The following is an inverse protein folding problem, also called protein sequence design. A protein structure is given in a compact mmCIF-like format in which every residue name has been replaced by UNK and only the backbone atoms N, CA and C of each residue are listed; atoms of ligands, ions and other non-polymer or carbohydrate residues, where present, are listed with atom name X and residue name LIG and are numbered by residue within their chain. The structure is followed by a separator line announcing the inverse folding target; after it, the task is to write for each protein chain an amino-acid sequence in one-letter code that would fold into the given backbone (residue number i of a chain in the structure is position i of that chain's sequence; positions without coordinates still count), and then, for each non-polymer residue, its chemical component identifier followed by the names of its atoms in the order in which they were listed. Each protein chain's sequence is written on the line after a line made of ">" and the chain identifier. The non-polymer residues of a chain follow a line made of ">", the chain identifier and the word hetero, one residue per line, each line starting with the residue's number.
data_IF_281066950907
#
_entry.id   IF_281066950907
#
_cell.length_a   1.000
_cell.length_b   1.000
_cell.length_c   1.000
_cell.angle_alpha   90.00
_cell.angle_beta   90.00
_cell.angle_gamma   90.00
#
_symmetry.space_group_name_H-M   'P 1'
#
loop_
_entity.id
_entity.type
_entity.pdbx_description
1 polymer ?
#
# COMPACT_ATOMS: atom_id res chain seq x y z
N UNK A 1 8.00 -0.08 -10.21
CA UNK A 1 8.54 0.15 -11.98
C UNK A 1 8.80 -0.88 -12.61
N UNK A 2 8.40 -2.19 -12.26
CA UNK A 2 8.56 -3.61 -12.85
C UNK A 2 7.21 -3.36 -13.58
N UNK A 3 5.55 -2.66 -12.79
CA UNK A 3 4.59 -2.53 -13.82
C UNK A 3 4.66 -2.38 -15.38
N UNK A 4 5.51 -1.27 -15.17
CA UNK A 4 5.70 -0.09 -16.65
C UNK A 4 6.30 -0.93 -17.64
N UNK A 5 7.34 -1.36 -17.01
CA UNK A 5 8.49 -2.07 -18.01
C UNK A 5 7.62 -3.28 -18.63
N UNK A 6 6.81 -4.02 -18.39
CA UNK A 6 5.32 -4.79 -19.40
C UNK A 6 5.26 -4.51 -20.25
N UNK A 7 4.83 -3.14 -20.42
CA UNK A 7 4.23 -2.39 -21.61
C UNK A 7 5.48 -2.15 -22.67
N UNK A 8 6.60 -2.15 -22.87
CA UNK A 8 7.75 -2.18 -23.70
C UNK A 8 7.63 -3.44 -24.37
N UNK A 9 7.43 -4.48 -24.09
CA UNK A 9 7.52 -5.57 -24.69
C UNK A 9 5.15 -5.87 -25.35
N UNK A 10 4.31 -5.42 -24.30
CA UNK A 10 2.92 -5.93 -24.98
C UNK A 10 2.03 -4.28 -24.61
N UNK A 11 1.06 -4.07 -25.20
CA UNK A 11 0.29 -3.27 -25.80
C UNK A 11 -0.17 -2.91 -24.37
N UNK A 12 -1.06 -3.88 -24.23
CA UNK A 12 -2.05 -4.76 -23.56
C UNK A 12 -1.72 -5.92 -22.49
N UNK A 13 -2.46 -5.59 -21.07
CA UNK A 13 -2.09 -6.38 -20.16
C UNK A 13 -3.43 -6.78 -19.29
N UNK A 14 -3.97 -7.81 -18.68
CA UNK A 14 -4.73 -8.32 -17.78
C UNK A 14 -3.75 -7.59 -16.51
N UNK A 15 -5.02 -7.93 -15.06
CA UNK A 15 -4.77 -7.55 -14.33
C UNK A 15 -3.84 -9.50 -13.66
N UNK A 16 -4.14 -9.94 -14.23
CA UNK A 16 -4.14 -11.80 -13.60
C UNK A 16 -2.25 -11.92 -14.25
N UNK A 17 -2.23 -11.24 -15.85
CA UNK A 17 -0.63 -11.30 -16.22
C UNK A 17 0.20 -10.87 -15.57
N UNK A 18 -0.04 -9.50 -15.09
CA UNK A 18 0.74 -8.67 -14.27
C UNK A 18 1.34 -9.17 -12.94
N UNK A 19 0.14 -9.90 -12.06
CA UNK A 19 -0.02 -10.38 -11.02
C UNK A 19 1.06 -11.65 -11.51
N UNK A 20 0.68 -12.39 -12.58
CA UNK A 20 1.82 -13.76 -12.51
C UNK A 20 3.56 -13.03 -12.88
N UNK A 21 3.46 -12.13 -13.58
CA UNK A 21 4.68 -11.80 -14.28
C UNK A 21 6.07 -11.21 -12.89
N UNK A 22 4.56 -10.34 -11.96
CA UNK A 22 5.63 -9.57 -11.54
C UNK A 22 5.99 -10.17 -9.99
N UNK A 23 5.20 -11.01 -9.15
CA UNK A 23 5.14 -11.43 -8.06
C UNK A 23 4.52 -10.72 -7.28
N UNK A 24 3.93 -9.74 -7.50
CA UNK A 24 3.42 -8.57 -6.64
C UNK A 24 2.31 -8.98 -5.73
N UNK A 25 2.65 -8.75 -3.91
CA UNK A 25 1.03 -9.54 -3.28
C UNK A 25 -0.16 -8.72 -4.30
N UNK A 26 -1.47 -8.87 -3.93
CA UNK A 26 -2.24 -8.80 -4.54
C UNK A 26 -2.99 -7.13 -4.26
N UNK A 27 -2.59 -6.77 -2.93
CA UNK A 27 -2.97 -6.08 -2.10
C UNK A 27 -2.13 -4.62 -2.14
N UNK A 28 -0.87 -4.68 -2.73
CA UNK A 28 0.10 -4.15 -3.41
C UNK A 28 -0.09 -3.54 -4.81
N UNK A 29 -0.54 -4.83 -5.66
CA UNK A 29 -0.77 -4.74 -6.93
C UNK A 29 -1.76 -3.60 -6.90
N UNK A 30 -2.61 -4.01 -6.47
CA UNK A 30 -4.03 -3.21 -6.67
C UNK A 30 -3.74 -1.90 -6.58
N UNK A 31 -3.27 -1.70 -5.20
CA UNK A 31 -2.88 0.10 -5.13
C UNK A 31 -2.33 0.64 -6.03
N UNK A 32 -0.49 0.35 -6.40
CA UNK A 32 0.13 0.21 -7.83
C UNK A 32 -0.94 1.03 -8.57
N UNK A 33 -1.84 -0.52 -9.23
CA UNK A 33 -2.42 -0.20 -10.51
C UNK A 33 -4.00 1.13 -10.32
N UNK A 34 -4.00 1.66 -9.23
CA UNK A 34 -4.76 2.48 -9.00
C UNK A 34 -4.37 3.86 -9.05
N UNK A 35 -3.20 3.84 -8.69
CA UNK A 35 -2.16 5.04 -8.51
C UNK A 35 -2.03 5.32 -9.98
N UNK A 36 -1.65 4.40 -11.23
CA UNK A 36 -1.33 4.47 -12.50
C UNK A 36 -2.50 4.59 -13.36
N UNK A 37 -3.85 4.04 -13.07
CA UNK A 37 -4.91 3.87 -13.69
C UNK A 37 -5.94 4.96 -13.18
N UNK A 38 -6.34 5.08 -12.19
CA UNK A 38 -7.46 5.56 -11.63
C UNK A 38 -6.64 6.77 -10.52
N UNK A 39 -5.80 7.22 -10.68
CA UNK A 39 -5.34 8.97 -10.02
C UNK A 39 -5.95 9.67 -10.89
N UNK A 40 -5.49 11.10 -10.47
CA UNK A 40 -5.79 12.43 -11.19
C UNK A 40 -5.65 11.80 -12.97
N UNK A 41 -6.94 12.45 -13.47
CA UNK A 41 -6.90 12.32 -14.92
C UNK A 41 -5.70 13.02 -15.68
N UNK A 42 -4.81 13.68 -15.05
CA UNK A 42 -3.88 14.26 -15.43
C UNK A 42 -2.16 14.00 -15.52
N UNK A 43 -2.27 12.97 -14.25
CA UNK A 43 -1.75 11.63 -13.89
C UNK A 43 -1.93 10.38 -14.13
N UNK A 44 -2.82 10.06 -15.11
CA UNK A 44 -3.05 8.43 -15.35
C UNK A 44 -1.99 8.22 -16.85
N UNK A 45 -1.25 7.43 -16.60
CA UNK A 45 -0.19 6.94 -16.98
C UNK A 45 -0.90 5.47 -17.79
N UNK A 46 -1.49 4.82 -17.03
CA UNK A 46 -2.91 4.00 -17.49
C UNK A 46 -4.07 4.11 -18.01
N UNK A 47 -4.59 3.34 -19.27
CA UNK A 47 -5.79 3.04 -19.18
C UNK A 47 -6.60 1.63 -19.16
N UNK A 48 -7.65 1.76 -17.95
CA UNK A 48 -8.15 0.55 -17.38
C UNK A 48 -9.20 0.31 -18.27
N UNK A 49 -9.50 -0.79 -18.38
CA UNK A 49 -11.02 -1.23 -19.20
C UNK A 49 -11.50 -2.85 -18.73
N UNK A 50 -12.88 -2.68 -17.71
CA UNK A 50 -13.61 -1.45 -17.87
C UNK A 50 -13.22 -0.65 -17.22
N UNK A 51 -13.78 1.09 -17.66
CA UNK A 51 -13.59 2.12 -16.71
C UNK A 51 -14.10 2.38 -15.42
N UNK A 52 -14.10 1.06 -14.41
CA UNK A 52 -15.19 1.31 -13.18
C UNK A 52 -13.42 1.45 -12.14
N UNK A 53 -14.18 1.58 -10.96
CA UNK A 53 -13.23 2.12 -9.89
C UNK A 53 -12.52 0.83 -9.55
N UNK A 54 -13.28 -0.15 -9.48
CA UNK A 54 -12.62 -1.92 -8.79
C UNK A 54 -12.00 -2.34 -10.01
N UNK A 55 -10.80 -2.86 -9.20
CA UNK A 55 -9.94 -3.87 -10.29
C UNK A 55 -10.04 -5.45 -9.68
N UNK A 56 -10.08 -6.07 -10.88
CA UNK A 56 -10.38 -7.72 -11.06
C UNK A 56 -9.54 -8.11 -11.56
N UNK A 57 -9.64 -9.47 -12.19
CA UNK A 57 -8.47 -10.43 -12.52
C UNK A 57 -8.54 -9.68 -13.30
N UNK A 58 -9.41 -9.92 -14.76
CA UNK A 58 -10.08 -9.94 -16.38
C UNK A 58 -9.90 -8.36 -16.55
N UNK A 59 -9.61 -7.48 -15.63
CA UNK A 59 -9.59 -6.15 -16.04
C UNK A 59 -8.58 -5.62 -17.08
N UNK A 60 -7.64 -5.14 -17.65
CA UNK A 60 -6.89 -4.92 -18.66
C UNK A 60 -6.49 -3.63 -18.43
N UNK A 61 -5.07 -3.42 -18.89
CA UNK A 61 -4.45 -2.22 -18.80
C UNK A 61 -3.54 -1.72 -19.94
N UNK A 62 -3.52 -0.47 -20.67
CA UNK A 62 -3.08 -0.10 -21.69
C UNK A 62 -2.12 1.60 -21.46
N UNK A 63 -1.24 1.52 -22.45
CA UNK A 63 -0.23 3.14 -22.23
C UNK A 63 -1.14 4.04 -22.88
N UNK A 64 -1.63 5.29 -21.72
CA UNK A 64 -2.53 6.13 -22.27
C UNK A 64 -1.45 7.13 -23.38
N UNK A 65 -1.69 6.94 -24.00
CA UNK A 65 -1.18 7.99 -25.47
C UNK A 65 -1.93 9.20 -25.27
N UNK A 66 -2.97 9.41 -25.01
CA UNK A 66 -3.21 10.74 -24.76
C UNK A 66 -2.98 11.60 -23.75
N UNK A 67 -1.75 10.77 -23.10
CA UNK A 67 -1.25 11.87 -21.71
C UNK A 67 -0.74 13.33 -22.11
N UNK A 68 -1.04 13.95 -21.45
CA UNK A 68 -0.30 15.27 -21.19
C UNK A 68 -0.08 15.81 -19.96
N UNK A 69 1.31 16.66 -20.13
CA UNK A 69 1.56 17.17 -18.69
C UNK A 69 2.56 18.62 -19.16
N UNK A 70 2.28 19.63 -18.33
CA UNK A 70 3.03 20.72 -18.67
C UNK A 70 4.55 20.70 -18.41
N UNK A 71 4.53 19.69 -17.18
CA UNK A 71 5.78 19.69 -16.53
C UNK A 71 6.69 18.29 -16.95
N UNK A 72 7.53 18.14 -17.05
CA UNK A 72 8.82 17.73 -17.43
C UNK A 72 9.08 16.27 -16.54
N UNK A 73 8.93 16.75 -15.88
CA UNK A 73 9.01 15.57 -14.42
C UNK A 73 7.96 15.27 -13.72
N UNK A 74 6.78 14.66 -13.38
CA UNK A 74 5.68 14.17 -13.19
C UNK A 74 5.46 13.41 -11.93
N UNK A 75 5.28 13.68 -10.77
CA UNK A 75 5.08 13.23 -9.89
C UNK A 75 3.73 12.20 -10.09
N UNK A 76 3.80 10.87 -9.89
CA UNK A 76 2.55 9.93 -9.37
C UNK A 76 2.74 9.83 -8.46
N UNK A 77 0.99 10.21 -7.80
CA UNK A 77 1.30 9.91 -5.57
C UNK A 77 0.82 9.04 -6.06
N UNK A 78 1.48 8.00 -5.12
CA UNK A 78 0.69 6.96 -4.90
C UNK A 78 0.09 7.03 -3.49
N UNK A 79 -1.12 5.68 -4.12
CA UNK A 79 -2.49 5.93 -3.53
C UNK A 79 -1.56 6.12 -1.79
N UNK A 80 -1.91 6.55 -0.51
CA UNK A 80 -1.37 6.25 0.79
C UNK A 80 -2.20 5.13 0.87
N UNK A 81 -1.43 4.29 1.99
CA UNK A 81 -2.01 3.77 3.01
C UNK A 81 -3.36 4.61 3.67
N UNK A 82 -4.34 4.05 3.75
CA UNK A 82 -5.30 4.89 4.57
C UNK A 82 -4.95 4.31 5.74
N UNK A 83 -4.08 4.81 6.53
CA UNK A 83 -3.28 3.87 8.29
C UNK A 83 -2.90 2.93 8.23
N UNK A 84 -2.25 2.53 9.01
CA UNK A 84 -2.52 1.12 9.39
C UNK A 84 -3.29 0.04 8.85
N UNK A 85 -3.31 -0.71 8.14
CA UNK A 85 -4.06 -2.47 8.18
C UNK A 85 -4.44 -2.63 9.49
N UNK A 86 -5.94 -3.32 9.52
CA UNK A 86 -6.42 -3.29 10.75
C UNK A 86 -5.27 -4.70 11.29
N UNK A 87 -5.07 -5.54 10.56
CA UNK A 87 -3.94 -6.22 11.28
C UNK A 87 -2.18 -5.71 11.58
N UNK A 88 -1.83 -4.65 10.98
CA UNK A 88 -0.66 -4.13 11.39
C UNK A 88 -1.00 -3.16 12.53
N UNK A 89 -2.27 -2.31 12.51
CA UNK A 89 -2.43 -1.96 13.84
C UNK A 89 -3.03 -2.83 14.94
N UNK A 90 -3.52 -3.86 14.95
CA UNK A 90 -3.51 -4.86 16.13
C UNK A 90 -2.07 -5.10 16.36
N UNK A 91 -1.37 -5.47 15.81
CA UNK A 91 0.01 -5.32 15.85
C UNK A 91 0.88 -4.68 16.65
N UNK A 92 0.32 -3.46 15.99
CA UNK A 92 0.75 -2.24 16.85
C UNK A 92 0.30 -2.03 18.02
N UNK A 93 -0.93 -2.62 18.63
CA UNK A 93 -1.37 -2.40 19.75
C UNK A 93 -1.45 -3.43 20.89
N UNK A 94 -0.30 -4.67 20.52
CA UNK A 94 -0.33 -5.61 20.87
C UNK A 94 1.36 -5.53 21.75
N UNK A 95 1.96 -5.13 20.94
CA UNK A 95 3.32 -4.21 21.29
C UNK A 95 3.00 -3.55 22.53
N UNK A 96 2.36 -2.48 22.04
CA UNK A 96 2.32 -1.49 23.05
C UNK A 96 2.02 -1.68 24.44
N UNK A 97 1.19 -2.94 24.33
CA UNK A 97 0.31 -3.79 26.06
C UNK A 97 1.58 -4.25 26.44
N UNK A 98 2.73 -5.40 25.40
CA UNK A 98 3.54 -5.41 26.10
C UNK A 98 4.60 -4.92 26.89
N UNK A 99 4.84 -3.39 26.20
CA UNK A 99 5.60 -2.78 26.94
C UNK A 99 5.32 -2.18 28.23
N UNK A 100 3.65 -1.78 28.20
CA UNK A 100 2.98 -1.69 28.96
C UNK A 100 3.76 -2.73 30.43
N UNK A 101 2.96 -3.81 30.07
CA UNK A 101 3.46 -4.86 31.27
C UNK A 101 4.96 -4.94 31.73
N UNK A 102 6.06 -4.73 30.90
CA UNK A 102 7.46 -4.59 31.44
C UNK A 102 7.63 -2.88 32.60
N UNK A 103 6.98 -2.05 31.74
CA UNK A 103 6.82 -0.33 32.26
C UNK A 103 5.92 -0.93 34.29
N UNK A 104 5.14 -1.70 33.70
CA UNK A 104 4.51 -2.04 35.37
C UNK A 104 5.44 -3.08 36.32
N UNK A 105 5.74 -3.92 35.67
CA UNK A 105 6.51 -4.58 36.63
C UNK A 105 7.73 -3.41 36.89
N UNK A 106 8.42 -3.12 36.42
CA UNK A 106 9.41 -2.38 36.91
C UNK A 106 9.10 -1.19 37.80
N UNK A 107 7.97 -0.56 37.67
CA UNK A 107 7.37 0.52 38.46
C UNK A 107 7.27 -0.33 39.83
N UNK A 108 6.86 -1.51 39.81
CA UNK A 108 6.18 -2.35 41.09
C UNK A 108 7.20 -2.30 41.85
N UNK A 109 8.51 -3.09 41.38
CA UNK A 109 9.32 -3.25 41.89
C UNK A 109 10.27 -2.17 42.60
N UNK A 110 10.10 -0.91 41.91
CA UNK A 110 10.80 -0.16 42.01
C UNK A 110 10.01 0.60 43.66
N UNK A 111 8.57 0.29 43.92
CA UNK A 111 7.92 0.82 45.12
C UNK A 111 7.70 0.06 46.12
N UNK A 112 8.16 -1.41 45.33
CA UNK A 112 8.53 -2.59 46.83
C UNK A 112 9.62 -2.40 47.62
N UNK A 113 10.54 -2.14 46.83
CA UNK A 113 12.15 -1.89 47.00
C UNK A 113 12.05 -0.58 47.78
N UNK A 114 11.44 0.52 47.46
CA UNK A 114 11.56 2.03 48.27
C UNK A 114 10.74 1.33 49.68
N UNK A 115 9.48 0.61 49.53
CA UNK A 115 8.98 1.00 50.93
C UNK A 115 8.99 -0.52 51.75
N UNK A 116 9.65 -1.73 51.79
CA UNK A 116 9.93 -2.50 52.30
C UNK A 116 8.40 -3.34 52.89
N UNK A 117 7.11 -2.69 52.13
CA UNK A 117 6.47 -3.33 52.79
C UNK A 117 5.21 -2.95 51.89
N UNK A 118 4.54 -4.20 51.38
CA UNK A 118 3.33 -4.28 50.78
C UNK A 118 2.13 -3.94 51.52
N UNK A 119 1.13 -3.11 51.62
CA UNK A 119 -0.23 -3.00 52.18
C UNK A 119 -0.86 -3.64 51.15
#
# INVERSE_FOLDING_TARGET
>A
MCILMLFNLRERLSYEEIATETDIPSRDLIRALQSLALGKPSQRILVKHPRVKEIETDHSFTVNDAFTSKLHRVKIQTVAARGESEPERRETRNRVDEDRKHEIEAAIVRIMKARKQLQ
#
